data_IF_750583689381
#
_entry.id   IF_750583689381
#
_cell.length_a   1.000
_cell.length_b   1.000
_cell.length_c   1.000
_cell.angle_alpha   90.00
_cell.angle_beta   90.00
_cell.angle_gamma   90.00
#
_symmetry.space_group_name_H-M   'P 1'
#
loop_
_entity.id
_entity.type
_entity.pdbx_description
1 polymer ?
#
# COMPACT_ATOMS: atom_id res chain seq x y z
N UNK A 1 -12.61 -16.93 18.11
CA UNK A 1 -12.57 -14.68 17.75
C UNK A 1 -13.56 -14.21 17.76
N UNK A 2 -14.73 -14.85 17.32
CA UNK A 2 -16.20 -14.20 17.05
C UNK A 2 -16.76 -13.58 18.80
N UNK A 3 -16.55 -14.18 19.62
CA UNK A 3 -16.78 -13.76 20.84
C UNK A 3 -15.86 -12.90 21.76
N UNK A 4 -14.82 -12.28 21.00
CA UNK A 4 -13.49 -11.43 21.60
C UNK A 4 -14.09 -10.10 21.35
N UNK A 5 -13.88 -9.02 21.91
CA UNK A 5 -14.31 -7.71 21.97
C UNK A 5 -12.66 -7.12 21.15
N UNK A 6 -13.12 -6.46 20.31
CA UNK A 6 -11.81 -5.64 19.67
C UNK A 6 -10.12 -5.79 19.75
N UNK A 7 -10.56 -4.99 21.22
CA UNK A 7 -9.19 -4.87 22.07
C UNK A 7 -8.41 -6.23 22.55
N UNK A 8 -9.22 -7.51 22.33
CA UNK A 8 -8.64 -8.81 22.78
C UNK A 8 -7.98 -9.29 21.60
N UNK A 9 -8.18 -9.03 20.50
CA UNK A 9 -7.42 -9.30 18.94
C UNK A 9 -6.03 -9.05 18.83
N UNK A 10 -5.41 -9.55 18.13
CA UNK A 10 -4.05 -9.00 17.64
C UNK A 10 -4.33 -8.20 16.87
N UNK A 11 -2.86 -7.32 16.52
CA UNK A 11 -3.22 -6.40 15.73
C UNK A 11 -3.61 -6.70 13.89
N UNK A 12 -3.26 -7.45 13.63
CA UNK A 12 -3.64 -8.12 11.98
C UNK A 12 -4.93 -8.17 12.09
N UNK A 13 -5.38 -8.94 13.35
CA UNK A 13 -6.94 -8.99 13.80
C UNK A 13 -7.96 -8.54 13.44
N UNK A 14 -7.46 -6.95 14.60
CA UNK A 14 -7.96 -5.68 14.61
C UNK A 14 -8.11 -5.08 13.41
N UNK A 15 -6.75 -4.61 12.04
CA UNK A 15 -7.11 -4.63 10.79
C UNK A 15 -8.00 -5.18 9.99
N UNK A 16 -8.28 -6.78 10.22
CA UNK A 16 -9.25 -7.29 9.78
C UNK A 16 -10.69 -7.01 9.82
N UNK A 17 -10.62 -6.72 10.94
CA UNK A 17 -12.15 -6.50 11.35
C UNK A 17 -12.37 -4.76 11.26
N UNK A 18 -11.45 -4.29 11.22
CA UNK A 18 -11.72 -2.59 10.82
C UNK A 18 -12.07 -2.58 9.16
N UNK A 19 -11.60 -3.64 8.20
CA UNK A 19 -11.47 -3.61 7.11
C UNK A 19 -13.12 -3.99 6.58
N UNK A 20 -13.17 -5.35 7.04
CA UNK A 20 -14.81 -5.44 7.19
C UNK A 20 -15.79 -4.66 7.48
N UNK A 21 -15.55 -3.68 8.28
CA UNK A 21 -16.85 -3.17 9.19
C UNK A 21 -16.61 -2.16 7.98
N UNK A 22 -15.68 -1.30 7.24
CA UNK A 22 -15.72 -0.64 5.78
C UNK A 22 -16.56 -1.30 4.88
N UNK A 23 -15.57 -2.30 4.79
CA UNK A 23 -16.46 -3.04 3.75
C UNK A 23 -18.15 -3.26 3.83
N UNK A 24 -18.96 -3.68 5.23
CA UNK A 24 -19.71 -3.73 4.66
C UNK A 24 -20.98 -2.81 4.73
N UNK A 25 -20.56 -1.49 4.60
CA UNK A 25 -21.68 -0.54 4.56
C UNK A 25 -21.35 -0.18 2.77
N UNK A 26 -20.92 -0.64 2.21
CA UNK A 26 -20.43 -1.22 0.82
C UNK A 26 -20.17 -0.14 0.17
N UNK A 27 -18.84 0.37 0.45
CA UNK A 27 -18.86 2.27 -0.35
C UNK A 27 -18.45 1.88 -1.75
N UNK A 28 -18.41 2.48 -2.16
CA UNK A 28 -17.91 2.52 -3.99
C UNK A 28 -16.38 2.95 -3.91
N UNK A 29 -15.81 3.74 -3.02
CA UNK A 29 -13.97 4.42 -2.74
C UNK A 29 -13.89 3.86 -1.47
N UNK A 30 -12.71 3.48 -0.85
CA UNK A 30 -12.34 2.70 0.30
C UNK A 30 -11.13 3.15 0.89
N UNK A 31 -10.90 4.34 1.84
CA UNK A 31 -10.05 4.88 2.04
C UNK A 31 -8.97 3.97 3.08
N UNK A 32 -7.43 3.75 3.18
CA UNK A 32 -6.61 3.31 3.73
C UNK A 32 -5.63 4.49 4.27
N UNK A 33 -5.20 4.96 5.45
CA UNK A 33 -3.91 4.88 5.80
C UNK A 33 -3.15 4.16 6.61
N UNK A 34 -2.13 4.22 6.28
CA UNK A 34 -1.22 3.15 6.97
C UNK A 34 -1.62 1.77 7.36
N UNK A 35 -2.33 0.94 6.59
CA UNK A 35 -3.15 0.00 7.08
C UNK A 35 -1.99 -0.82 7.78
N UNK A 36 -0.95 -0.86 7.68
CA UNK A 36 -0.06 -2.34 8.24
C UNK A 36 1.32 -1.63 8.85
N UNK A 37 1.18 -0.01 9.42
CA UNK A 37 2.11 0.33 9.88
C UNK A 37 2.82 0.11 11.39
N UNK A 38 1.79 -0.70 12.36
CA UNK A 38 2.16 -1.33 13.73
C UNK A 38 2.05 -2.67 13.19
N UNK A 39 2.05 -3.71 12.32
CA UNK A 39 2.22 -4.79 12.20
C UNK A 39 3.38 -5.34 12.19
N UNK A 40 3.69 -6.44 13.01
CA UNK A 40 5.05 -7.31 12.57
C UNK A 40 5.19 -7.79 11.21
N UNK A 41 6.21 -8.14 10.73
CA UNK A 41 6.59 -8.26 9.21
C UNK A 41 5.76 -9.39 8.56
N UNK A 42 5.45 -10.41 9.27
CA UNK A 42 4.91 -11.92 8.90
C UNK A 42 3.47 -11.74 9.23
N UNK A 43 3.16 -10.59 9.87
CA UNK A 43 1.29 -10.80 10.03
C UNK A 43 1.22 -9.51 9.15
N UNK A 44 2.23 -8.61 8.57
CA UNK A 44 1.69 -7.39 7.65
C UNK A 44 1.53 -8.24 6.34
N UNK A 45 2.78 -8.95 5.99
CA UNK A 45 2.37 -9.63 4.27
C UNK A 45 1.27 -10.69 4.69
N UNK A 46 0.62 -11.30 5.34
CA UNK A 46 -0.40 -12.31 5.36
C UNK A 46 -1.91 -11.17 5.21
N UNK A 47 -1.71 -9.88 5.86
CA UNK A 47 -2.73 -8.94 5.83
C UNK A 47 -2.85 -8.67 4.41
N UNK A 48 -1.47 -7.98 3.96
CA UNK A 48 -1.59 -7.70 2.75
C UNK A 48 -2.29 -8.84 1.21
N UNK A 49 -1.58 -10.12 1.65
CA UNK A 49 -2.45 -11.25 1.04
C UNK A 49 -3.99 -11.10 0.97
N UNK A 50 -4.22 -10.54 2.09
CA UNK A 50 -6.11 -10.62 2.28
C UNK A 50 -6.21 -9.46 1.26
N UNK A 51 -6.11 -8.51 1.48
CA UNK A 51 -6.10 -7.58 0.92
C UNK A 51 -6.42 -7.39 -0.67
N UNK A 52 -5.43 -8.13 -1.45
CA UNK A 52 -5.22 -8.10 -2.53
C UNK A 52 -6.60 -9.18 -3.03
N UNK A 53 -6.76 -10.08 -2.49
CA UNK A 53 -7.62 -10.90 -2.87
C UNK A 53 -9.07 -9.93 -2.73
N UNK A 54 -8.61 -9.06 -1.60
CA UNK A 54 -10.68 -8.96 -1.11
C UNK A 54 -10.99 -7.77 -2.64
N UNK A 55 -9.29 -7.00 -2.71
CA UNK A 55 -9.11 -5.97 -3.85
C UNK A 55 -9.81 -7.07 -5.34
N UNK A 56 -9.37 -7.80 -5.92
CA UNK A 56 -10.06 -8.52 -7.00
C UNK A 56 -10.96 -9.45 -6.87
N UNK A 57 -11.62 -9.07 -6.29
CA UNK A 57 -13.34 -9.94 -5.34
C UNK A 57 -14.17 -8.95 -5.34
N UNK A 58 -13.74 -8.05 -4.93
CA UNK A 58 -14.80 -6.80 -5.07
C UNK A 58 -15.01 -6.08 -6.13
N UNK A 59 -13.78 -6.09 -6.87
CA UNK A 59 -13.50 -4.65 -7.81
C UNK A 59 -13.69 -3.50 -7.51
N UNK A 60 -13.57 -2.83 -6.03
CA UNK A 60 -14.11 -1.57 -5.43
C UNK A 60 -12.56 -0.60 -6.08
N UNK A 61 -12.79 0.45 -6.11
CA UNK A 61 -11.53 1.88 -5.87
C UNK A 61 -11.39 1.30 -4.20
N UNK A 62 -9.75 1.37 -4.50
CA UNK A 62 -9.04 1.15 -3.23
C UNK A 62 -8.00 1.91 -2.87
N UNK A 63 -7.69 2.98 -2.38
CA UNK A 63 -6.92 4.09 -2.11
C UNK A 63 -5.97 3.81 -0.68
N UNK A 64 -4.84 3.53 -1.24
CA UNK A 64 -3.94 3.51 0.36
C UNK A 64 -2.79 4.61 0.09
N UNK A 65 -2.34 4.91 1.41
CA UNK A 65 -1.54 5.65 1.88
C UNK A 65 -0.54 5.30 2.24
N UNK A 66 0.68 5.21 1.88
CA UNK A 66 1.79 4.20 2.57
C UNK A 66 3.56 5.29 2.40
N UNK A 67 3.99 4.81 2.64
CA UNK A 67 5.58 4.96 2.64
C UNK A 67 6.22 4.02 2.28
N UNK A 68 6.10 2.93 1.99
CA UNK A 68 6.80 1.41 1.95
C UNK A 68 6.13 1.22 0.20
N UNK A 69 7.48 1.37 -0.20
CA UNK A 69 7.09 1.47 -1.74
C UNK A 69 6.89 0.04 -2.46
N UNK A 70 7.61 -0.82 -1.82
CA UNK A 70 7.05 -2.29 -1.85
C UNK A 70 5.71 -2.62 -1.60
N UNK A 71 5.04 -2.33 -0.34
CA UNK A 71 3.78 -2.40 -0.60
C UNK A 71 2.90 -2.21 -1.07
N UNK A 72 3.21 -0.49 -1.68
CA UNK A 72 2.33 -0.09 -2.73
C UNK A 72 2.47 -0.67 -3.98
N UNK A 73 3.39 -1.37 -4.27
CA UNK A 73 3.57 -2.25 -5.85
C UNK A 73 2.99 -3.07 -5.36
N UNK A 74 3.26 -3.80 -4.36
CA UNK A 74 2.35 -5.70 -4.35
C UNK A 74 1.02 -5.09 -4.39
N UNK A 75 0.39 -3.96 -3.76
CA UNK A 75 -0.82 -3.83 -3.83
C UNK A 75 -1.57 -2.80 -4.75
N UNK A 76 -1.07 -2.03 -5.29
CA UNK A 76 -1.59 -1.31 -6.10
C UNK A 76 -1.67 -1.53 -7.95
N UNK A 77 -2.57 -0.99 -8.40
CA UNK A 77 -2.88 -0.80 -10.02
C UNK A 77 -1.94 0.57 -10.44
N UNK A 78 -1.83 1.19 -9.61
CA UNK A 78 -1.19 2.68 -10.13
C UNK A 78 -0.94 3.15 -8.88
N UNK A 79 0.73 3.78 -8.62
CA UNK A 79 1.22 4.13 -7.48
C UNK A 79 1.64 5.69 -8.14
N UNK A 80 0.89 6.50 -7.40
CA UNK A 80 1.27 7.54 -7.35
C UNK A 80 2.26 8.57 -5.78
N UNK A 81 3.06 8.97 -6.82
CA UNK A 81 4.01 9.53 -5.90
C UNK A 81 3.69 11.07 -5.82
N UNK A 82 4.08 11.11 -4.30
CA UNK A 82 3.37 12.70 -4.12
C UNK A 82 4.68 13.32 -3.27
N UNK A 83 5.02 14.80 -3.85
CA UNK A 83 5.90 15.86 -3.57
C UNK A 83 5.10 16.44 -2.11
N UNK A 84 6.25 16.97 -1.33
CA UNK A 84 6.07 17.02 0.11
C UNK A 84 5.98 18.76 -0.03
N UNK A 85 5.63 19.71 0.32
CA UNK A 85 5.73 21.10 0.45
C UNK A 85 5.83 22.15 -0.52
N UNK A 86 5.08 22.28 -1.75
CA UNK A 86 3.71 21.36 -1.58
C UNK A 86 3.57 20.35 -2.13
N UNK A 87 2.70 20.02 -1.48
CA UNK A 87 1.91 18.59 -1.55
C UNK A 87 1.47 18.72 -2.88
N UNK A 88 2.11 17.55 -3.85
CA UNK A 88 1.17 17.77 -5.54
C UNK A 88 1.77 16.41 -6.02
N UNK A 89 1.47 15.73 -6.80
CA UNK A 89 1.59 14.72 -7.28
C UNK A 89 2.76 14.93 -8.28
N UNK A 90 4.09 13.89 -8.19
CA UNK A 90 5.38 14.05 -8.85
C UNK A 90 5.03 13.11 -9.83
N UNK A 91 4.58 11.92 -9.80
CA UNK A 91 4.51 11.00 -11.22
C UNK A 91 3.31 10.24 -10.46
N UNK A 92 3.23 9.38 -11.69
CA UNK A 92 1.85 7.96 -11.31
C UNK A 92 2.45 7.11 -12.67
N UNK A 93 2.61 5.78 -11.72
CA UNK A 93 3.94 4.90 -11.87
C UNK A 93 2.24 3.49 -12.32
N UNK A 94 2.23 2.97 -13.72
CA UNK A 94 1.61 1.97 -13.62
C UNK A 94 2.34 0.72 -13.43
N UNK A 95 1.50 -0.36 -12.22
CA UNK A 95 1.83 -1.50 -11.89
C UNK A 95 1.87 -2.73 -12.89
N UNK A 96 2.43 -2.88 -13.96
CA UNK A 96 2.02 -4.16 -15.05
C UNK A 96 2.51 -5.45 -14.65
N UNK A 97 2.05 -5.72 -13.69
CA UNK A 97 2.13 -6.95 -12.77
C UNK A 97 1.16 -8.12 -12.95
N UNK A 98 0.37 -7.63 -13.17
CA UNK A 98 -1.01 -8.84 -13.11
C UNK A 98 -1.30 -9.10 -12.07
N UNK A 99 -1.87 -10.31 -11.80
CA UNK A 99 -2.09 -10.93 -10.41
C UNK A 99 -1.26 -11.57 -10.00
N UNK A 100 0.71 -11.84 -10.68
CA UNK A 100 1.46 -12.46 -10.07
C UNK A 100 2.62 -11.13 -9.45
N UNK A 101 2.31 -10.88 -8.33
CA UNK A 101 2.71 -9.99 -7.17
C UNK A 101 3.86 -10.77 -6.56
N UNK A 102 4.82 -11.66 -7.14
CA UNK A 102 5.90 -12.16 -6.49
C UNK A 102 6.95 -10.77 -6.00
N UNK A 103 6.90 -11.08 -4.92
CA UNK A 103 8.27 -9.55 -4.06
C UNK A 103 9.45 -10.23 -4.77
N UNK A 104 9.99 -10.98 -5.36
CA UNK A 104 11.05 -11.04 -5.52
C UNK A 104 11.17 -11.55 -7.18
N UNK A 105 10.25 -11.34 -7.93
CA UNK A 105 10.13 -11.59 -9.56
C UNK A 105 11.17 -10.54 -9.81
N UNK A 106 11.65 -10.81 -10.97
CA UNK A 106 12.86 -9.26 -12.17
C UNK A 106 11.93 -8.43 -12.25
N UNK A 107 10.69 -8.62 -12.68
CA UNK A 107 9.69 -7.47 -13.15
C UNK A 107 9.26 -6.35 -11.71
N UNK A 108 9.26 -7.37 -10.46
CA UNK A 108 8.54 -6.65 -9.21
C UNK A 108 10.08 -5.86 -8.57
N UNK A 109 11.11 -5.89 -9.09
CA UNK A 109 12.11 -5.30 -9.34
C UNK A 109 12.89 -4.17 -9.60
N UNK A 110 12.74 -4.17 -10.85
CA UNK A 110 12.55 -3.28 -11.61
C UNK A 110 11.59 -2.06 -11.69
N UNK A 111 10.34 -2.46 -11.44
CA UNK A 111 9.04 -1.32 -10.63
C UNK A 111 9.73 -0.94 -9.54
N UNK A 112 10.22 -1.64 -8.67
CA UNK A 112 11.07 -1.29 -7.47
C UNK A 112 11.98 -0.07 -7.20
N UNK A 113 12.92 -0.42 -8.05
CA UNK A 113 13.92 0.52 -8.51
C UNK A 113 13.45 1.52 -9.71
N UNK A 114 12.91 1.77 -10.15
CA UNK A 114 12.23 2.92 -10.99
C UNK A 114 11.10 3.73 -9.78
N UNK A 115 10.74 3.39 -9.27
CA UNK A 115 10.24 4.36 -8.11
C UNK A 115 11.26 4.89 -7.18
N UNK A 116 12.18 4.01 -6.53
CA UNK A 116 13.42 4.60 -5.80
C UNK A 116 13.79 5.80 -6.36
N UNK A 117 14.34 5.77 -8.05
CA UNK A 117 14.80 6.58 -8.59
C UNK A 117 14.05 7.57 -8.40
N UNK A 118 13.25 7.79 -8.47
CA UNK A 118 12.00 9.02 -9.28
C UNK A 118 11.67 9.18 -7.59
N UNK A 119 11.63 9.08 -6.37
CA UNK A 119 12.09 9.41 -5.13
C UNK A 119 13.24 9.94 -4.81
N UNK A 120 14.56 9.57 -5.44
CA UNK A 120 15.87 10.14 -5.34
C UNK A 120 16.21 11.24 -6.05
N UNK A 121 15.34 11.17 -7.20
CA UNK A 121 15.90 12.44 -7.95
C UNK A 121 15.66 13.83 -7.53
N UNK A 122 14.44 13.95 -6.71
CA UNK A 122 14.15 14.64 -6.02
C UNK A 122 15.38 15.21 -4.61
N UNK A 123 15.57 14.32 -3.83
CA UNK A 123 16.17 14.20 -2.70
C UNK A 123 17.54 15.00 -3.15
N UNK A 124 18.54 14.15 -4.22
CA UNK A 124 19.53 14.90 -5.02
C UNK A 124 19.74 16.57 -5.58
N UNK A 125 18.16 16.86 -6.00
CA UNK A 125 18.15 18.27 -6.41
C UNK A 125 18.06 19.06 -5.28
N UNK A 126 17.73 18.79 -4.37
CA UNK A 126 17.18 19.01 -2.85
C UNK A 126 18.50 19.46 -2.14
N UNK A 127 19.86 18.63 -2.03
CA UNK A 127 20.92 18.14 -1.87
C UNK A 127 21.81 19.27 -2.31
N UNK A 128 21.90 19.55 -3.60
CA UNK A 128 22.46 20.60 -4.91
C UNK A 128 22.00 21.89 -4.33
N UNK A 129 20.84 22.05 -3.90
CA UNK A 129 20.06 23.25 -3.55
C UNK A 129 20.56 23.80 -2.20
N UNK A 130 20.90 22.82 -1.31
CA UNK A 130 21.14 23.54 -0.36
C UNK A 130 22.48 23.32 0.62
N UNK A 131 23.32 22.30 0.00
CA UNK A 131 24.88 22.75 0.00
C UNK A 131 25.53 23.80 -0.72
#
# INVERSE_FOLDING_TARGET
>A
NENKKPHQLSGGMQQRVAIARALAVNPEILFMDEPFGALDAITRMKLQDDILNICHETKKTIVFVTHDIEEAIFLADRVVIMDANPGRIKAVVNISLGNNRDRTSEDFLLIRDKIFELFHMKKEVMIEYYI
#
